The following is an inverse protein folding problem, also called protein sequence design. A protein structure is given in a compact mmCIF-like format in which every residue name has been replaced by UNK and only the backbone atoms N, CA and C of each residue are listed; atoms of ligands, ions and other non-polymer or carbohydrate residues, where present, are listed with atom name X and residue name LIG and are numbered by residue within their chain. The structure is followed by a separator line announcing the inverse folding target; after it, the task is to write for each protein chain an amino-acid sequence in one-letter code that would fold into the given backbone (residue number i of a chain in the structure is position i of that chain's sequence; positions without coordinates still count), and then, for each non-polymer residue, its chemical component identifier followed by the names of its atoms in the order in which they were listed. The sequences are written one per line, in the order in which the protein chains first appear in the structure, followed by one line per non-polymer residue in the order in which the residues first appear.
data_IF_026728993876
#
_entry.id   IF_026728993876
#
_cell.length_a   1.000
_cell.length_b   1.000
_cell.length_c   1.000
_cell.angle_alpha   90.00
_cell.angle_beta   90.00
_cell.angle_gamma   90.00
#
_symmetry.space_group_name_H-M   'P 1'
#
loop_
_entity.id
_entity.type
_entity.pdbx_description
1 polymer ?
#
# COMPACT_ATOMS: atom_id res chain seq x y z
N UNK A 1 13.24 41.92 0.45
CA UNK A 1 13.38 40.48 -0.51
C UNK A 1 14.27 39.55 0.37
N UNK A 2 12.94 38.86 1.50
CA UNK A 2 13.38 37.71 2.48
C UNK A 2 13.69 36.24 1.31
N UNK A 3 15.05 36.07 1.55
CA UNK A 3 15.35 34.57 1.26
C UNK A 3 14.69 33.43 1.83
N UNK A 4 14.17 32.66 0.79
CA UNK A 4 13.58 31.64 1.69
C UNK A 4 14.73 30.98 2.87
N UNK A 5 14.05 31.00 3.73
CA UNK A 5 14.93 29.93 4.67
C UNK A 5 14.83 28.45 4.16
N UNK A 6 15.68 27.96 3.70
CA UNK A 6 15.84 26.01 3.56
C UNK A 6 16.38 25.39 4.97
N UNK A 7 15.22 25.05 5.26
CA UNK A 7 15.12 24.07 6.59
C UNK A 7 16.30 23.22 6.63
N UNK A 8 17.54 23.23 7.34
CA UNK A 8 18.15 21.58 6.82
C UNK A 8 17.63 20.62 7.34
N UNK A 9 17.45 19.58 6.20
CA UNK A 9 16.86 18.02 6.72
C UNK A 9 17.53 17.93 7.92
N UNK A 10 16.68 17.44 9.05
CA UNK A 10 17.29 16.71 10.24
C UNK A 10 18.11 15.26 9.78
N UNK A 11 18.83 14.78 10.13
CA UNK A 11 19.26 13.33 9.79
C UNK A 11 18.54 12.53 10.57
N UNK A 12 17.50 11.61 9.81
CA UNK A 12 16.72 10.29 10.92
C UNK A 12 15.48 10.80 11.02
N UNK A 13 14.96 11.66 10.08
CA UNK A 13 13.10 12.69 9.51
C UNK A 13 13.24 12.13 8.13
N UNK A 14 12.88 10.55 7.90
CA UNK A 14 12.34 10.04 7.27
C UNK A 14 11.12 11.10 6.51
N UNK A 15 10.73 11.56 6.05
CA UNK A 15 9.68 12.20 5.91
C UNK A 15 8.72 11.23 4.99
N UNK A 16 7.73 10.87 5.59
CA UNK A 16 6.98 10.14 5.22
C UNK A 16 5.69 10.81 4.29
N UNK A 17 5.61 10.47 3.15
CA UNK A 17 4.42 10.71 2.32
C UNK A 17 3.47 9.80 1.59
N UNK A 18 2.10 10.21 1.98
CA UNK A 18 0.98 9.20 1.95
C UNK A 18 0.06 9.63 0.34
N UNK A 19 0.16 8.64 -0.50
CA UNK A 19 -0.47 9.16 -1.49
C UNK A 19 -1.83 7.82 -1.97
N UNK A 20 -2.87 8.35 -2.69
CA UNK A 20 -3.85 7.35 -3.20
C UNK A 20 -3.72 7.16 -4.13
N UNK A 21 -3.38 5.55 -4.37
CA UNK A 21 -3.30 5.06 -5.86
C UNK A 21 -4.48 4.33 -6.48
N UNK A 22 -4.77 4.30 -7.36
CA UNK A 22 -6.31 3.58 -8.37
C UNK A 22 -4.91 2.83 -9.27
N UNK A 23 -6.39 1.85 -9.90
CA UNK A 23 -5.82 1.58 -10.89
C UNK A 23 -5.19 2.09 -12.48
N UNK A 24 -4.98 3.53 -12.49
CA UNK A 24 -4.93 4.17 -13.71
C UNK A 24 -3.21 4.76 -13.34
N UNK A 25 -2.88 4.76 -12.30
CA UNK A 25 -1.60 5.43 -11.74
C UNK A 25 -0.72 3.99 -10.84
N UNK A 26 -1.17 3.02 -10.57
CA UNK A 26 -0.66 1.40 -10.24
C UNK A 26 0.35 1.10 -11.52
N UNK A 27 1.40 1.19 -11.89
CA UNK A 27 2.61 0.69 -12.65
C UNK A 27 2.87 -0.29 -12.27
N UNK A 28 3.33 -1.36 -12.92
CA UNK A 28 4.04 -2.63 -12.85
C UNK A 28 4.73 -2.72 -11.41
N UNK A 29 5.65 -1.95 -11.34
CA UNK A 29 7.07 -1.82 -10.89
C UNK A 29 5.98 -1.28 -9.73
N UNK A 30 5.35 -0.22 -9.48
CA UNK A 30 4.57 -0.35 -7.77
C UNK A 30 3.76 -1.65 -7.67
N UNK A 31 3.27 -2.15 -8.25
CA UNK A 31 2.13 -3.33 -8.17
C UNK A 31 2.89 -4.44 -7.29
N UNK A 32 4.01 -4.40 -8.23
CA UNK A 32 4.81 -5.57 -7.69
C UNK A 32 5.92 -5.30 -6.38
N UNK A 33 6.42 -3.83 -6.16
CA UNK A 33 6.65 -3.39 -5.08
C UNK A 33 5.78 -3.97 -3.64
N UNK A 34 4.26 -3.19 -3.98
CA UNK A 34 3.50 -3.58 -2.90
C UNK A 34 3.49 -5.16 -3.02
N UNK A 35 3.18 -5.90 -3.61
CA UNK A 35 3.32 -7.22 -2.92
C UNK A 35 4.45 -7.91 -2.41
N UNK A 36 5.69 -7.28 -2.31
CA UNK A 36 6.80 -7.15 -1.79
C UNK A 36 6.81 -7.11 -0.03
N UNK A 37 6.28 -6.10 -0.46
CA UNK A 37 5.81 -5.56 1.28
C UNK A 37 4.56 -5.95 1.80
N UNK A 38 3.24 -6.44 1.36
CA UNK A 38 2.65 -7.60 1.64
C UNK A 38 2.88 -8.87 1.98
N UNK A 39 4.03 -9.28 1.11
CA UNK A 39 4.15 -10.93 1.60
C UNK A 39 5.72 -11.21 2.47
N UNK A 40 6.29 -10.02 2.55
CA UNK A 40 7.06 -9.95 3.99
C UNK A 40 6.60 -9.00 5.50
N UNK A 41 5.90 -8.35 5.16
CA UNK A 41 4.54 -8.17 6.54
C UNK A 41 3.89 -9.06 6.85
N UNK A 42 3.23 -9.76 6.54
CA UNK A 42 2.75 -10.73 6.31
C UNK A 42 2.74 -12.54 6.78
N UNK A 43 4.17 -12.68 6.47
CA UNK A 43 4.88 -13.90 6.23
C UNK A 43 4.82 -14.80 7.16
N UNK A 44 4.80 -14.48 8.37
CA UNK A 44 4.45 -15.16 9.86
C UNK A 44 3.32 -15.39 9.99
N UNK A 45 2.23 -14.27 9.72
CA UNK A 45 0.91 -14.18 10.25
C UNK A 45 -0.20 -14.95 9.75
N UNK A 46 -0.39 -15.43 11.24
CA UNK A 46 -1.44 -16.48 11.43
C UNK A 46 -2.92 -16.19 10.83
N UNK A 47 -3.62 -15.17 10.55
CA UNK A 47 -4.64 -14.63 10.10
C UNK A 47 -4.84 -15.14 8.18
N UNK A 48 -3.63 -15.48 8.14
CA UNK A 48 -3.80 -15.90 6.72
C UNK A 48 -3.42 -17.08 6.49
N UNK A 49 -3.40 -18.15 7.64
CA UNK A 49 -3.03 -19.45 7.70
C UNK A 49 -4.17 -20.34 7.28
N UNK A 50 -5.32 -20.00 7.45
CA UNK A 50 -6.64 -21.01 7.77
C UNK A 50 -6.39 -21.42 6.02
N UNK A 51 -6.30 -20.37 5.04
CA UNK A 51 -6.65 -20.78 3.99
C UNK A 51 -5.71 -22.38 3.13
N UNK A 52 -4.27 -22.40 4.29
CA UNK A 52 -3.37 -22.95 3.75
C UNK A 52 -2.69 -24.13 4.61
N UNK A 53 -3.00 -25.41 4.70
CA UNK A 53 -2.47 -26.42 6.09
C UNK A 53 -1.41 -26.46 5.74
N UNK A 54 -0.25 -26.69 4.80
CA UNK A 54 0.95 -26.57 4.92
C UNK A 54 1.87 -25.50 5.40
N UNK A 55 2.95 -24.88 6.03
CA UNK A 55 3.83 -23.67 5.97
C UNK A 55 4.28 -23.59 5.25
N UNK A 56 4.86 -24.24 4.01
CA UNK A 56 6.24 -23.93 3.73
C UNK A 56 5.35 -23.83 1.94
N UNK A 57 4.69 -23.86 1.82
CA UNK A 57 3.48 -23.35 0.47
C UNK A 57 3.44 -21.92 0.94
N UNK A 58 3.22 -21.24 1.90
CA UNK A 58 2.88 -19.75 2.22
C UNK A 58 3.56 -19.01 1.62
N UNK A 59 5.05 -18.85 1.47
CA UNK A 59 5.75 -17.65 0.46
C UNK A 59 4.79 -17.44 -0.97
N UNK A 60 4.91 -18.54 -1.60
CA UNK A 60 4.40 -18.79 -2.93
C UNK A 60 2.91 -18.24 -3.00
N UNK A 61 2.08 -19.03 -2.23
CA UNK A 61 0.88 -18.83 -2.28
C UNK A 61 0.33 -17.20 -1.56
N UNK A 62 0.74 -16.13 -0.73
CA UNK A 62 0.88 -15.39 -0.29
C UNK A 62 0.98 -14.42 -1.41
N UNK A 63 2.11 -14.14 -1.95
CA UNK A 63 2.39 -13.29 -3.42
C UNK A 63 0.82 -13.51 -4.25
N UNK A 64 0.91 -14.75 -4.60
CA UNK A 64 -0.30 -14.86 -5.46
C UNK A 64 -1.79 -14.10 -5.03
N UNK A 65 -2.37 -14.78 -3.73
CA UNK A 65 -3.06 -14.23 -2.49
C UNK A 65 -3.17 -12.50 -3.05
N UNK A 66 -2.45 -12.02 -2.59
CA UNK A 66 -2.50 -10.26 -2.26
C UNK A 66 -2.14 -9.72 -3.90
N UNK A 67 -1.89 -10.58 -4.47
CA UNK A 67 -1.79 -10.09 -6.46
C UNK A 67 -3.72 -9.58 -6.09
N UNK A 68 -3.89 -10.74 -6.11
CA UNK A 68 -5.91 -10.93 -5.91
C UNK A 68 -6.17 -10.05 -5.80
N UNK A 69 -5.96 -9.42 -4.09
CA UNK A 69 -7.01 -8.77 -3.49
C UNK A 69 -5.90 -7.05 -3.88
N UNK A 70 -5.01 -6.74 -4.06
CA UNK A 70 -4.35 -5.84 -4.70
C UNK A 70 -5.02 -5.52 -6.11
N UNK A 71 -5.41 -6.32 -6.82
CA UNK A 71 -5.55 -6.11 -8.34
C UNK A 71 -7.31 -5.81 -7.87
N UNK A 72 -8.38 -6.52 -7.20
CA UNK A 72 -9.35 -6.17 -6.86
C UNK A 72 -9.65 -4.70 -6.25
N UNK A 73 -8.80 -4.38 -4.98
CA UNK A 73 -8.64 -3.32 -4.61
C UNK A 73 -8.44 -1.95 -5.58
N UNK A 74 -7.77 -2.22 -6.42
CA UNK A 74 -7.32 -1.26 -6.97
C UNK A 74 -8.31 -0.85 -8.25
N UNK A 75 -9.58 -1.51 -8.37
CA UNK A 75 -10.45 -1.59 -9.19
C UNK A 75 -11.73 -1.36 -8.77
N UNK A 76 -11.79 -1.77 -7.60
CA UNK A 76 -13.09 -0.91 -6.62
C UNK A 76 -13.00 0.24 -6.31
N UNK A 77 -13.95 1.44 -6.49
CA UNK A 77 -14.30 2.45 -6.51
C UNK A 77 -14.66 2.60 -5.08
N UNK A 78 -14.85 1.86 -4.40
CA UNK A 78 -15.05 1.99 -2.88
C UNK A 78 -14.17 2.12 -1.88
N UNK A 79 -12.67 1.41 -2.64
CA UNK A 79 -11.84 1.29 -2.05
C UNK A 79 -10.57 2.29 -1.57
N UNK A 80 -10.07 2.88 -1.25
CA UNK A 80 -8.95 3.71 -0.87
C UNK A 80 -7.63 2.90 -1.21
N UNK A 81 -6.56 2.71 -1.69
CA UNK A 81 -5.56 2.37 -1.58
C UNK A 81 -4.55 3.17 -1.24
N UNK A 82 -3.97 3.14 -0.08
CA UNK A 82 -3.09 4.37 0.18
C UNK A 82 -1.82 4.03 0.41
N UNK A 83 -0.78 4.46 -0.12
CA UNK A 83 0.66 4.03 -0.36
C UNK A 83 2.05 4.77 0.38
N UNK A 84 2.77 4.24 1.29
CA UNK A 84 3.29 5.37 1.94
C UNK A 84 4.77 5.28 1.10
N UNK A 85 5.28 6.19 1.20
CA UNK A 85 6.58 6.81 0.58
C UNK A 85 7.50 7.44 2.15
N UNK A 86 8.75 6.82 1.61
CA UNK A 86 9.81 7.98 2.17
C UNK A 86 10.99 8.28 0.48
N UNK A 87 11.32 8.95 0.78
CA UNK A 87 12.02 9.51 0.51
C UNK A 87 13.74 9.50 0.90
N UNK A 88 14.22 8.23 -0.01
CA UNK A 88 15.59 7.98 -0.23
C UNK A 88 16.49 8.26 -1.53
N UNK A 89 17.73 9.23 -1.12
CA UNK A 89 18.42 9.66 -1.97
C UNK A 89 17.86 10.70 -2.85
N UNK A 90 16.89 11.07 -2.64
CA UNK A 90 15.64 11.92 -3.83
C UNK A 90 14.67 11.32 -4.40
N UNK A 91 14.60 10.02 -3.89
CA UNK A 91 13.75 9.20 -4.66
C UNK A 91 12.70 8.93 -3.50
N UNK A 92 11.64 8.54 -4.33
CA UNK A 92 10.71 8.05 -3.68
C UNK A 92 10.51 7.06 -3.64
N UNK A 93 10.50 6.19 -2.63
CA UNK A 93 10.60 4.71 -2.37
C UNK A 93 9.50 3.99 -1.33
N UNK A 94 8.04 3.46 -2.30
CA UNK A 94 7.05 3.02 -1.48
C UNK A 94 7.95 2.13 -0.44
N UNK A 95 7.08 1.95 0.95
CA UNK A 95 7.63 1.45 1.93
C UNK A 95 6.26 0.60 2.32
N UNK A 96 5.18 0.95 2.44
CA UNK A 96 4.17 0.16 3.55
C UNK A 96 2.67 0.71 2.17
N UNK A 97 1.65 -0.09 2.44
CA UNK A 97 0.39 0.41 2.30
C UNK A 97 -0.70 0.08 2.87
N UNK A 98 -1.89 0.41 3.03
CA UNK A 98 -3.11 0.35 3.63
C UNK A 98 -4.39 0.21 2.47
N UNK A 99 -5.56 -0.56 2.78
CA UNK A 99 -6.79 -0.44 2.17
C UNK A 99 -7.31 -0.07 3.05
N UNK A 100 -8.39 0.76 2.31
CA UNK A 100 -9.34 1.39 3.35
C UNK A 100 -10.88 1.31 2.57
N UNK A 101 -12.32 1.34 3.22
CA UNK A 101 -13.23 0.97 2.71
C UNK A 101 -13.43 2.45 2.46
N UNK A 102 -14.37 3.42 1.89
CA UNK A 102 -14.86 4.38 1.39
C UNK A 102 -16.51 4.06 2.44
N UNK A 103 -16.48 5.19 3.34
CA UNK A 103 -17.87 4.98 4.05
C UNK A 103 -18.62 5.76 2.53
N UNK A 104 -19.56 5.16 2.30
CA UNK A 104 -20.85 5.71 1.09
C UNK A 104 -21.61 6.64 2.06
N UNK A 105 -22.42 7.35 0.93
CA UNK A 105 -23.32 8.19 1.36
C UNK A 105 -24.28 7.43 2.61
N UNK A 106 -24.32 7.24 3.55
CA UNK A 106 -25.55 6.66 4.44
C UNK A 106 -26.61 6.86 4.20
N UNK A 107 -27.32 5.59 3.36
CA UNK A 107 -28.43 5.95 2.89
C UNK A 107 -28.75 5.59 1.38
N UNK A 108 -29.13 4.98 0.40
CA UNK A 108 -29.89 4.75 -0.15
C UNK A 108 -31.19 4.94 -0.68
N UNK A 109 -31.99 5.64 0.77
CA UNK A 109 -33.35 5.75 0.56
C UNK A 109 -33.12 7.85 0.74
N UNK A 110 -32.73 8.70 0.03
CA UNK A 110 -33.12 9.55 -0.34
C UNK A 110 -32.53 9.80 -1.55
N UNK A 111 -33.47 9.58 -2.45
CA UNK A 111 -34.09 10.00 -3.72
C UNK A 111 -35.26 9.77 -4.31
#
# INVERSE_FOLDING_TARGET
MASPTSTPAVPGKSDITLKIITQRNANPKLTNRMLEVATTAFRDDQTFGWRYPTRHEYPAHHRHMFWRYLGNELLDPTIWVVVAYITDNGIEVPVGYSTWQRRGPGTAEAL
#
